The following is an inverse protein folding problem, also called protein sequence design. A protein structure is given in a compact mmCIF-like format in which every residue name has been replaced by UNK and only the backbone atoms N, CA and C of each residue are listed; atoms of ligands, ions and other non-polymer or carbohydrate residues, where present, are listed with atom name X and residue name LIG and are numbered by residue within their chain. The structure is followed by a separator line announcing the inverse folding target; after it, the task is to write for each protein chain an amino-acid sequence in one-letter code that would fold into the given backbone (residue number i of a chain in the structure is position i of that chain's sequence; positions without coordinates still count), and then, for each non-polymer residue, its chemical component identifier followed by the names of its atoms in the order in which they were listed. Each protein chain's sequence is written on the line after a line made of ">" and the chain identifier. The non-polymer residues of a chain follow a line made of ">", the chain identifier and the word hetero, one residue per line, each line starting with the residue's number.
data_IF_501808823002
#
_entry.id   IF_501808823002
#
_cell.length_a   1.000
_cell.length_b   1.000
_cell.length_c   1.000
_cell.angle_alpha   90.00
_cell.angle_beta   90.00
_cell.angle_gamma   90.00
#
_symmetry.space_group_name_H-M   'P 1'
#
loop_
_entity.id
_entity.type
_entity.pdbx_description
1 polymer ?
#
# COMPACT_ATOMS: atom_id res chain seq x y z
N UNK A 1 2.88 -7.68 -0.82
CA UNK A 1 1.44 -7.91 -1.51
C UNK A 1 1.19 -9.14 -2.61
N UNK A 2 0.43 -9.95 -3.09
CA UNK A 2 0.30 -11.18 -3.46
C UNK A 2 -1.19 -11.13 -4.55
N UNK A 3 -1.56 -10.15 -4.85
CA UNK A 3 -3.04 -10.49 -5.51
C UNK A 3 -3.35 -8.66 -5.77
N UNK A 4 -4.24 -8.47 -7.27
CA UNK A 4 -4.52 -7.21 -7.33
C UNK A 4 -5.58 -6.53 -6.34
N UNK A 5 -6.50 -6.80 -5.60
CA UNK A 5 -7.04 -6.41 -4.33
C UNK A 5 -6.09 -5.56 -3.33
N UNK A 6 -4.62 -6.57 -2.89
CA UNK A 6 -3.80 -5.91 -2.02
C UNK A 6 -2.93 -4.82 -2.46
N UNK A 7 -2.62 -4.84 -3.94
CA UNK A 7 -1.97 -3.64 -4.18
C UNK A 7 -2.63 -2.32 -4.14
N UNK A 8 -3.98 -2.54 -4.58
CA UNK A 8 -4.75 -1.19 -5.35
C UNK A 8 -5.51 -0.57 -3.61
N UNK A 9 -5.27 -1.80 -2.09
CA UNK A 9 -5.74 -1.03 -1.08
C UNK A 9 -4.48 -0.39 -0.44
N UNK A 10 -3.52 -1.12 -0.55
CA UNK A 10 -2.21 -0.77 -0.22
C UNK A 10 -1.38 0.97 -0.51
N UNK A 11 -2.65 0.84 -1.50
CA UNK A 11 -1.95 2.53 -2.46
C UNK A 11 -3.04 3.33 -1.43
N UNK A 12 -4.05 3.33 -2.23
CA UNK A 12 -5.83 3.47 -1.70
C UNK A 12 -6.09 3.67 -0.14
N UNK A 13 -5.96 2.98 0.37
CA UNK A 13 -6.08 3.25 2.03
C UNK A 13 -4.58 3.46 2.75
N UNK A 14 -3.47 2.69 2.50
CA UNK A 14 -2.75 2.98 3.57
C UNK A 14 -1.23 4.23 2.76
N UNK A 15 -1.33 4.69 1.56
CA UNK A 15 -0.72 5.41 1.08
C UNK A 15 0.65 5.27 1.19
N UNK A 16 0.91 3.63 0.68
CA UNK A 16 2.02 3.06 1.28
C UNK A 16 3.34 3.89 0.10
N UNK A 17 4.28 4.19 0.68
CA UNK A 17 5.74 4.80 -0.58
C UNK A 17 6.45 3.25 -0.65
N UNK A 18 5.94 2.29 -0.26
CA UNK A 18 6.95 1.01 -0.96
C UNK A 18 5.91 -0.01 -1.00
N UNK A 19 6.47 -0.73 -2.20
CA UNK A 19 5.68 -1.79 -2.63
C UNK A 19 6.64 -2.91 -2.48
N UNK A 20 6.33 -4.08 -1.81
CA UNK A 20 7.20 -5.32 -1.33
C UNK A 20 6.17 -6.70 -2.17
N UNK A 21 7.03 -7.26 -2.85
CA UNK A 21 6.88 -8.25 -3.87
C UNK A 21 7.53 -9.43 -3.58
N UNK A 22 7.02 -10.74 -3.54
CA UNK A 22 7.97 -11.95 -3.04
C UNK A 22 8.25 -12.66 -4.39
N UNK A 23 9.51 -13.03 -4.27
CA UNK A 23 10.14 -13.44 -5.91
C UNK A 23 9.83 -14.75 -6.03
N UNK A 24 9.66 -15.70 -4.79
CA UNK A 24 9.75 -17.11 -4.93
C UNK A 24 7.78 -17.35 -4.92
N UNK A 25 7.02 -15.97 -4.81
CA UNK A 25 5.56 -16.22 -4.53
C UNK A 25 4.59 -15.67 -5.95
N UNK A 26 5.28 -14.54 -6.63
CA UNK A 26 4.98 -14.41 -7.75
C UNK A 26 5.49 -14.51 -8.53
N UNK A 27 4.77 -15.15 -9.73
CA UNK A 27 5.73 -14.97 -11.16
C UNK A 27 5.41 -13.41 -12.00
N UNK A 28 6.52 -13.13 -12.81
CA UNK A 28 7.05 -11.95 -13.45
C UNK A 28 5.23 -11.65 -14.20
N UNK A 29 4.98 -11.56 -14.63
CA UNK A 29 3.55 -11.11 -15.28
C UNK A 29 2.51 -10.60 -14.01
N UNK A 30 2.76 -11.60 -12.93
CA UNK A 30 1.43 -11.27 -11.96
C UNK A 30 2.28 -9.94 -11.06
N UNK A 31 3.44 -9.86 -11.02
CA UNK A 31 4.09 -9.15 -10.12
C UNK A 31 4.15 -7.55 -11.15
N UNK A 32 4.23 -7.63 -12.17
CA UNK A 32 3.84 -6.73 -12.90
C UNK A 32 2.66 -5.89 -13.45
N UNK A 33 1.90 -6.62 -13.22
CA UNK A 33 0.08 -6.36 -12.56
C UNK A 33 -0.09 -5.70 -11.52
N UNK A 34 0.69 -6.29 -10.50
CA UNK A 34 0.18 -5.47 -8.97
C UNK A 34 1.10 -4.04 -9.51
N UNK A 35 2.59 -4.14 -9.88
CA UNK A 35 3.43 -2.98 -9.39
C UNK A 35 2.56 -1.98 -10.24
N UNK A 36 1.51 -2.15 -11.38
CA UNK A 36 0.85 -1.52 -12.37
C UNK A 36 -0.02 -0.71 -12.09
N UNK A 37 -0.92 -1.75 -11.21
CA UNK A 37 -1.94 -1.56 -10.05
C UNK A 37 -1.64 -0.50 -9.25
N UNK A 38 -0.78 -0.81 -8.19
CA UNK A 38 0.11 -0.10 -7.07
C UNK A 38 0.26 1.43 -7.79
N UNK A 39 1.15 1.78 -8.90
CA UNK A 39 1.29 3.25 -9.12
C UNK A 39 0.19 3.76 -9.64
N UNK A 40 -0.71 3.45 -10.54
CA UNK A 40 -1.78 3.56 -11.13
C UNK A 40 -2.96 4.38 -10.18
N UNK A 41 -2.73 3.78 -8.69
CA UNK A 41 -4.24 3.91 -8.18
C UNK A 41 -3.59 5.04 -7.13
N UNK A 42 -4.90 5.89 -7.08
CA UNK A 42 -4.71 7.42 -6.18
C UNK A 42 -4.59 6.56 -4.35
N UNK A 43 -4.51 8.15 -4.15
CA UNK A 43 -4.52 8.07 -2.21
C UNK A 43 -5.78 8.06 -2.28
N UNK A 44 -6.74 7.90 -1.68
CA UNK A 44 -8.44 8.59 -1.04
C UNK A 44 -8.08 9.66 -0.13
N UNK A 45 -7.10 9.43 1.28
CA UNK A 45 -7.40 10.62 1.46
C UNK A 45 -8.43 10.30 2.65
N UNK A 46 -9.26 11.27 3.29
CA UNK A 46 -10.26 11.45 4.44
C UNK A 46 -10.02 11.05 5.39
N UNK A 47 -10.93 9.76 5.53
CA UNK A 47 -10.97 8.74 7.20
C UNK A 47 -9.67 8.12 6.96
N UNK A 48 -9.16 7.57 5.93
CA UNK A 48 -7.67 6.81 6.16
C UNK A 48 -6.96 8.06 6.35
N UNK A 49 -6.44 9.17 6.29
CA UNK A 49 -5.57 9.84 6.48
C UNK A 49 -5.48 10.41 8.00
N UNK A 50 -6.72 10.34 8.88
CA UNK A 50 -6.75 9.92 10.34
C UNK A 50 -6.01 8.87 10.84
N UNK A 51 -6.48 8.04 10.42
CA UNK A 51 -5.21 6.37 10.60
C UNK A 51 -3.67 6.85 10.23
N UNK A 52 -3.21 7.49 9.06
CA UNK A 52 -1.93 7.54 8.94
C UNK A 52 -1.63 8.40 10.40
N UNK A 53 -2.08 9.45 10.36
CA UNK A 53 -1.80 10.51 12.10
C UNK A 53 -1.64 9.58 13.01
N UNK A 54 -2.98 8.84 13.15
CA UNK A 54 -2.79 7.78 14.52
C UNK A 54 -1.01 6.83 14.09
N UNK A 55 -0.55 6.73 13.48
CA UNK A 55 0.59 6.05 12.72
C UNK A 55 1.71 6.69 13.51
N UNK A 56 1.14 7.81 12.79
CA UNK A 56 2.66 9.13 13.08
C UNK A 56 2.62 9.05 14.51
N UNK A 57 1.98 9.49 15.16
CA UNK A 57 1.70 9.91 16.73
C UNK A 57 2.52 8.49 17.68
N UNK A 58 2.08 7.22 16.81
CA UNK A 58 3.07 5.90 17.51
C UNK A 58 4.17 6.41 17.31
N UNK A 59 4.71 6.47 16.33
CA UNK A 59 6.31 6.97 16.24
C UNK A 59 6.93 8.02 16.61
N UNK A 60 5.87 9.33 16.63
CA UNK A 60 6.52 10.15 17.58
C UNK A 60 6.38 10.03 19.29
N UNK A 61 5.69 8.51 19.56
CA UNK A 61 5.97 8.68 20.78
C UNK A 61 4.72 9.13 21.72
N UNK A 62 3.47 10.33 21.28
CA UNK A 62 2.38 10.59 21.58
C UNK A 62 1.52 9.88 22.15
N UNK A 63 1.62 8.79 21.76
CA UNK A 63 0.37 7.39 22.12
C UNK A 63 1.05 6.43 23.59
#
# INVERSE_FOLDING_TARGET
>A
VTEPYGAEMARRHNNSNCLCLGGRVLNAKEALELVKIYLDTPYEGGRHQRRLDEITAIENGEL
#
